data_IF_668546081163
#
_entry.id   IF_668546081163
#
_cell.length_a   1.000
_cell.length_b   1.000
_cell.length_c   1.000
_cell.angle_alpha   90.00
_cell.angle_beta   90.00
_cell.angle_gamma   90.00
#
_symmetry.space_group_name_H-M   'P 1'
#
loop_
_entity.id
_entity.type
_entity.pdbx_description
1 polymer ?
#
# COMPACT_ATOMS: atom_id res chain seq x y z
N UNK A 1 -23.80 -8.68 17.28
CA UNK A 1 -23.42 -8.55 16.20
C UNK A 1 -22.00 -7.01 16.52
N UNK A 2 -21.03 -7.11 16.58
CA UNK A 2 -20.33 -6.28 17.38
C UNK A 2 -19.78 -5.47 16.37
N UNK A 3 -20.33 -4.40 15.21
CA UNK A 3 -19.41 -3.23 15.26
C UNK A 3 -18.11 -3.05 15.07
N UNK A 4 -17.16 -3.82 15.09
CA UNK A 4 -15.96 -3.81 15.14
C UNK A 4 -15.68 -1.97 14.04
N UNK A 5 -15.59 -1.01 14.15
CA UNK A 5 -15.09 0.40 13.93
C UNK A 5 -13.91 -0.29 13.25
N UNK A 6 -13.36 -0.41 12.55
CA UNK A 6 -12.03 -0.89 11.75
C UNK A 6 -11.39 0.62 10.65
N UNK A 7 -12.69 1.81 11.02
CA UNK A 7 -12.45 2.85 9.97
C UNK A 7 -11.06 3.89 10.75
N UNK A 8 -10.93 3.65 11.57
CA UNK A 8 -9.64 4.76 11.77
C UNK A 8 -8.25 3.96 11.39
N UNK A 9 -7.77 3.04 11.73
CA UNK A 9 -6.99 2.42 10.76
C UNK A 9 -6.54 2.52 9.42
N UNK A 10 -7.50 2.33 8.84
CA UNK A 10 -7.12 2.01 7.32
C UNK A 10 -7.48 3.55 7.00
N UNK A 11 -7.77 4.73 7.67
CA UNK A 11 -7.58 5.58 7.19
C UNK A 11 -6.28 6.47 7.21
N UNK A 12 -5.73 6.20 8.36
CA UNK A 12 -4.03 6.81 8.63
C UNK A 12 -3.35 5.96 8.10
N UNK A 13 -3.31 4.88 7.79
CA UNK A 13 -2.36 3.86 6.87
C UNK A 13 -2.65 4.41 5.32
N UNK A 14 -4.19 4.68 5.09
CA UNK A 14 -3.99 5.28 3.64
C UNK A 14 -3.66 6.84 3.01
N UNK A 15 -3.40 7.55 4.74
CA UNK A 15 -2.52 8.46 4.80
C UNK A 15 -1.52 8.91 4.66
N UNK A 16 -0.69 7.81 5.05
CA UNK A 16 0.64 7.32 5.16
C UNK A 16 0.67 7.07 3.94
N UNK A 17 0.26 5.93 3.26
CA UNK A 17 0.77 5.55 1.81
C UNK A 17 0.81 7.02 1.40
N UNK A 18 0.11 7.41 1.08
CA UNK A 18 -0.33 8.96 0.50
C UNK A 18 0.92 9.65 0.00
N UNK A 19 1.17 10.06 1.95
CA UNK A 19 2.75 10.96 1.68
C UNK A 19 3.58 9.99 1.65
N UNK A 20 3.80 8.92 1.72
CA UNK A 20 5.39 8.39 1.17
C UNK A 20 5.50 8.39 -0.28
N UNK A 21 4.18 7.93 -1.36
CA UNK A 21 3.92 8.04 -2.62
C UNK A 21 4.38 9.48 -2.68
N UNK A 22 4.26 10.33 -2.19
CA UNK A 22 4.34 12.10 -2.79
C UNK A 22 5.77 12.57 -2.79
N UNK A 23 6.60 12.01 -1.41
CA UNK A 23 8.05 11.82 -1.37
C UNK A 23 8.71 11.47 -2.33
N UNK A 24 8.95 9.87 -2.40
CA UNK A 24 9.15 8.98 -3.53
C UNK A 24 8.74 7.60 -2.92
N UNK A 25 9.83 6.73 -4.00
CA UNK A 25 9.36 5.50 -4.12
C UNK A 25 10.26 4.90 -2.75
N UNK A 26 11.40 5.24 -2.96
CA UNK A 26 12.41 4.88 -1.65
C UNK A 26 11.70 4.76 -0.33
N UNK A 27 11.02 5.96 -0.42
CA UNK A 27 10.55 6.27 1.12
C UNK A 27 9.35 4.98 1.18
N UNK A 28 8.23 4.84 0.18
CA UNK A 28 7.34 3.85 0.09
C UNK A 28 8.27 2.09 0.18
N UNK A 29 9.00 2.30 -0.33
CA UNK A 29 9.85 0.62 -0.07
C UNK A 29 10.50 0.27 1.05
N UNK A 30 10.67 1.48 1.67
CA UNK A 30 11.73 1.41 3.18
C UNK A 30 10.51 1.21 4.42
N UNK A 31 9.17 1.80 3.95
CA UNK A 31 8.25 1.52 5.32
C UNK A 31 8.05 0.24 4.87
N UNK A 32 7.35 -0.31 3.77
CA UNK A 32 6.60 -1.16 2.99
C UNK A 32 7.76 -2.71 3.52
N UNK A 33 9.00 -2.30 3.89
CA UNK A 33 9.55 -3.42 4.45
C UNK A 33 9.52 -3.85 5.63
N UNK A 34 9.04 -2.66 6.56
CA UNK A 34 9.47 -2.53 8.07
C UNK A 34 7.74 -2.46 8.72
N UNK A 35 6.70 -2.11 7.92
CA UNK A 35 5.53 -2.33 8.20
C UNK A 35 4.54 -3.22 7.33
N UNK A 36 4.21 -4.29 7.86
CA UNK A 36 3.08 -5.11 7.06
C UNK A 36 1.61 -4.80 6.46
N UNK A 37 0.83 -3.80 7.78
CA UNK A 37 -0.18 -3.16 7.21
C UNK A 37 0.16 -2.28 5.91
N UNK A 38 0.98 -0.93 5.94
CA UNK A 38 1.42 -0.28 4.65
C UNK A 38 1.83 -1.14 3.04
N UNK A 39 2.29 -2.95 3.02
CA UNK A 39 2.27 -3.44 2.00
C UNK A 39 1.06 -4.05 2.27
N UNK A 40 0.11 -4.33 2.78
CA UNK A 40 -1.40 -4.77 2.40
C UNK A 40 -2.24 -3.52 1.68
N UNK A 41 -2.00 -2.24 2.47
CA UNK A 41 -2.71 -1.31 2.03
C UNK A 41 -2.44 -0.90 0.41
N UNK A 42 -0.91 -1.48 0.07
CA UNK A 42 -0.27 -1.17 -1.08
C UNK A 42 -0.50 -2.23 -2.19
N UNK A 43 -1.30 -3.45 -1.79
CA UNK A 43 -1.92 -4.57 -2.48
C UNK A 43 -3.28 -4.34 -2.85
N UNK A 44 -3.79 -3.52 -1.49
CA UNK A 44 -5.25 -3.74 -1.93
C UNK A 44 -5.73 -2.49 -2.70
N UNK A 45 -4.89 -1.30 -2.31
CA UNK A 45 -4.98 0.00 -2.96
C UNK A 45 -4.63 -0.23 -4.55
N UNK A 46 -2.97 -0.89 -5.10
CA UNK A 46 -3.72 -1.19 -6.32
C UNK A 46 -3.53 -2.20 -7.10
N UNK A 47 -3.57 -3.42 -6.23
CA UNK A 47 -4.29 -4.39 -6.84
C UNK A 47 -6.40 -4.54 -7.11
N UNK A 48 -6.40 -3.44 -6.79
CA UNK A 48 -7.75 -3.11 -7.32
C UNK A 48 -8.03 -1.90 -8.69
N UNK A 49 -6.59 -1.64 -9.01
CA UNK A 49 -6.34 -0.77 -10.22
C UNK A 49 -6.25 -1.90 -11.40
N UNK A 50 -7.21 -1.58 -12.54
CA UNK A 50 -6.58 -2.26 -14.04
C UNK A 50 -4.94 -2.43 -14.14
N UNK A 51 -4.33 -3.36 -14.79
CA UNK A 51 -3.15 -3.46 -14.87
C UNK A 51 -2.42 -2.22 -15.76
N UNK A 52 -3.15 -1.64 -17.25
CA UNK A 52 -2.90 -0.56 -17.62
C UNK A 52 -2.72 0.90 -17.25
N UNK A 53 -3.17 0.98 -15.80
CA UNK A 53 -3.48 1.70 -15.19
C UNK A 53 -2.30 2.14 -14.44
N UNK A 54 -1.53 1.34 -14.18
CA UNK A 54 -0.35 1.40 -13.21
C UNK A 54 1.20 1.35 -13.99
N UNK A 55 1.76 2.42 -13.47
CA UNK A 55 2.93 3.02 -13.76
C UNK A 55 3.65 1.61 -13.97
N UNK A 56 4.58 1.36 -14.44
CA UNK A 56 6.05 0.56 -14.16
C UNK A 56 6.12 0.27 -12.82
N UNK A 57 6.28 1.12 -11.90
CA UNK A 57 7.15 1.10 -10.87
C UNK A 57 6.06 0.46 -9.43
N UNK A 58 4.62 1.26 -9.97
CA UNK A 58 3.34 0.45 -8.96
C UNK A 58 3.43 -1.01 -9.67
N UNK A 59 3.31 -1.43 -11.03
CA UNK A 59 3.45 -2.68 -11.36
C UNK A 59 4.65 -3.86 -10.56
N UNK A 60 5.77 -3.22 -10.44
CA UNK A 60 7.06 -3.66 -9.36
C UNK A 60 6.86 -3.97 -8.32
N UNK A 61 6.30 -3.52 -7.39
CA UNK A 61 5.97 -3.62 -5.90
C UNK A 61 4.86 -4.01 -5.70
N UNK A 62 3.63 -3.80 -6.56
CA UNK A 62 2.39 -4.87 -6.15
C UNK A 62 3.17 -6.22 -6.15
N UNK A 63 3.87 -6.68 -7.33
CA UNK A 63 4.81 -7.79 -7.23
C UNK A 63 5.21 -8.46 -6.48
N UNK A 64 6.57 -7.20 -5.79
CA UNK A 64 7.11 -7.35 -4.72
C UNK A 64 6.24 -7.61 -3.67
N UNK A 65 5.63 -6.69 -3.11
CA UNK A 65 4.76 -6.68 -2.00
C UNK A 65 3.80 -8.28 -2.05
N UNK A 66 3.21 -8.79 -2.73
CA UNK A 66 2.53 -9.96 -3.06
C UNK A 66 3.44 -10.67 -2.88
N UNK A 67 4.71 -11.02 -3.39
CA UNK A 67 5.60 -12.19 -3.01
C UNK A 67 6.35 -12.22 -1.81
N UNK A 68 6.38 -10.72 -1.17
CA UNK A 68 6.84 -10.73 0.22
C UNK A 68 6.03 -11.01 1.42
N UNK A 69 5.48 -11.92 1.35
CA UNK A 69 5.09 -13.41 2.61
C UNK A 69 6.33 -13.73 3.84
#
# INVERSE_FOLDING_TARGET
MSEISQLPVDEDVAKRLAQLVAMNINAVMGEAIRDPLIRASIVATLGARPPEALSTDERIWLEWCKTFG
#
